data_IF_051939787470
#
_entry.id   IF_051939787470
#
_cell.length_a   1.000
_cell.length_b   1.000
_cell.length_c   1.000
_cell.angle_alpha   90.00
_cell.angle_beta   90.00
_cell.angle_gamma   90.00
#
_symmetry.space_group_name_H-M   'P 1'
#
loop_
_entity.id
_entity.type
_entity.pdbx_description
1 polymer ?
#
# COMPACT_ATOMS: atom_id res chain seq x y z
N UNK A 1 15.89 1.85 -8.31
CA UNK A 1 14.74 1.32 -9.68
C UNK A 1 13.28 2.05 -8.55
N UNK A 2 12.81 2.80 -9.56
CA UNK A 2 11.63 3.93 -8.50
C UNK A 2 10.21 2.73 -8.62
N UNK A 3 9.82 2.88 -7.46
CA UNK A 3 8.44 1.56 -7.26
C UNK A 3 7.39 2.36 -7.76
N UNK A 4 6.51 1.99 -8.93
CA UNK A 4 5.27 2.36 -9.03
C UNK A 4 4.13 1.40 -8.70
N UNK A 5 3.22 2.14 -7.86
CA UNK A 5 2.10 1.49 -7.21
C UNK A 5 0.80 2.10 -7.84
N UNK A 6 0.39 1.23 -8.02
CA UNK A 6 -1.37 2.09 -8.52
C UNK A 6 -2.02 2.55 -7.54
N UNK A 7 -2.70 3.28 -7.25
CA UNK A 7 -3.69 3.75 -5.68
C UNK A 7 -4.53 3.23 -5.76
N UNK A 8 -5.40 3.43 -6.63
CA UNK A 8 -6.59 1.98 -6.35
C UNK A 8 -6.53 0.92 -5.92
N UNK A 9 -5.28 0.32 -6.01
CA UNK A 9 -4.88 -1.19 -5.40
C UNK A 9 -4.74 -1.29 -4.21
N UNK A 10 -3.91 -0.12 -3.50
CA UNK A 10 -3.73 0.49 -2.56
C UNK A 10 -4.77 0.88 -1.41
N UNK A 11 -5.65 1.78 -2.29
CA UNK A 11 -7.05 1.54 -1.73
C UNK A 11 -8.02 0.44 -1.59
N UNK A 12 -8.05 -0.56 -2.27
CA UNK A 12 -8.64 -1.65 -2.54
C UNK A 12 -8.39 -2.28 -1.30
N UNK A 13 -6.77 -3.20 -1.20
CA UNK A 13 -6.69 -3.35 -0.60
C UNK A 13 -6.63 -2.97 0.96
N UNK A 14 -7.22 -1.99 1.12
CA UNK A 14 -7.62 -1.59 2.34
C UNK A 14 -8.70 -1.23 2.66
N UNK A 15 -9.44 -1.38 1.73
CA UNK A 15 -10.75 -1.77 1.74
C UNK A 15 -12.01 -2.59 1.76
N UNK A 16 -10.69 -3.62 1.57
CA UNK A 16 -11.39 -4.99 1.70
C UNK A 16 -10.49 -6.22 3.22
N UNK A 17 -9.49 -5.17 3.68
CA UNK A 17 -9.57 -5.21 4.96
C UNK A 17 -10.32 -5.45 6.09
N UNK A 18 -10.40 -6.95 6.43
CA UNK A 18 -11.15 -6.98 8.01
C UNK A 18 -10.75 -5.51 8.86
N UNK A 19 -10.01 -5.00 9.20
CA UNK A 19 -9.63 -3.78 9.91
C UNK A 19 -9.91 -2.55 9.49
N UNK A 20 -10.77 -2.49 8.36
CA UNK A 20 -11.21 -1.45 7.07
C UNK A 20 -12.68 -1.06 8.22
N UNK A 21 -12.35 0.35 8.81
CA UNK A 21 -13.93 1.59 9.39
C UNK A 21 -14.97 1.20 8.68
N UNK A 22 -15.72 0.88 8.72
CA UNK A 22 -17.51 0.97 7.99
C UNK A 22 -17.42 2.68 7.91
N UNK A 23 -16.92 3.75 8.40
CA UNK A 23 -17.08 5.47 8.01
C UNK A 23 -16.31 5.12 6.97
N UNK A 24 -15.06 4.41 6.37
CA UNK A 24 -14.38 4.91 5.60
C UNK A 24 -15.11 4.12 4.55
N UNK A 25 -15.26 2.94 4.50
CA UNK A 25 -16.07 2.31 3.39
C UNK A 25 -17.30 2.91 2.76
N UNK A 26 -17.51 4.54 3.81
CA UNK A 26 -18.79 4.93 3.35
C UNK A 26 -18.64 6.14 2.39
N UNK A 27 -17.34 6.75 2.66
CA UNK A 27 -16.64 8.09 1.91
C UNK A 27 -15.69 7.50 0.43
N UNK A 28 -15.51 6.34 0.61
CA UNK A 28 -14.43 6.02 -0.16
C UNK A 28 -15.06 5.05 -1.16
N UNK A 29 -15.18 4.72 -2.63
CA UNK A 29 -15.01 3.88 -3.53
C UNK A 29 -14.24 3.53 -4.63
N UNK A 30 -13.92 2.89 -5.27
CA UNK A 30 -13.20 2.65 -6.41
C UNK A 30 -14.06 2.21 -8.03
N UNK A 31 -13.79 3.22 -8.57
CA UNK A 31 -14.59 3.28 -9.91
C UNK A 31 -13.65 2.72 -10.80
N UNK A 32 -13.92 1.53 -11.85
CA UNK A 32 -13.55 0.83 -12.72
C UNK A 32 -11.84 0.82 -12.59
N UNK A 33 -12.09 0.34 -11.08
CA UNK A 33 -10.45 -0.22 -11.08
C UNK A 33 -9.65 0.63 -10.86
N UNK A 34 -9.47 1.84 -11.21
CA UNK A 34 -8.69 2.81 -11.59
C UNK A 34 -8.79 4.24 -11.22
N UNK A 35 -9.84 4.62 -10.83
CA UNK A 35 -10.08 5.91 -9.43
C UNK A 35 -10.41 5.45 -8.40
N UNK A 36 -9.91 6.31 -7.34
CA UNK A 36 -10.44 6.52 -6.00
C UNK A 36 -11.06 7.77 -6.00
N UNK A 37 -12.74 7.66 -5.64
CA UNK A 37 -13.34 8.56 -5.30
C UNK A 37 -13.71 8.26 -3.78
N UNK A 38 -13.66 9.77 -3.54
CA UNK A 38 -13.71 10.38 -2.37
C UNK A 38 -15.40 11.04 -2.12
N UNK A 39 -15.82 10.55 -1.47
CA UNK A 39 -17.43 11.59 -1.25
C UNK A 39 -16.69 12.69 0.38
N UNK A 40 -17.90 13.56 0.82
CA UNK A 40 -17.59 14.12 1.42
C UNK A 40 -18.74 14.76 2.01
N UNK A 41 -19.47 15.39 3.27
CA UNK A 41 -20.33 16.33 3.17
C UNK A 41 -19.69 17.18 3.77
N UNK A 42 -19.77 18.80 3.88
CA UNK A 42 -19.05 20.18 4.23
C UNK A 42 -17.47 19.67 3.92
N UNK A 43 -17.04 20.54 5.07
CA UNK A 43 -15.35 20.80 4.93
C UNK A 43 -14.90 19.18 5.51
N UNK A 44 -13.68 18.79 4.65
CA UNK A 44 -12.96 17.58 4.53
C UNK A 44 -11.34 17.86 4.81
N UNK A 45 -10.92 17.21 5.16
CA UNK A 45 -9.51 17.20 4.68
C UNK A 45 -9.09 15.30 4.92
N UNK A 46 -8.50 15.26 3.68
CA UNK A 46 -7.75 14.09 3.77
C UNK A 46 -6.61 14.21 3.80
N UNK A 47 -5.66 13.05 4.28
CA UNK A 47 -4.18 12.89 4.73
C UNK A 47 -4.39 11.09 3.95
N UNK A 48 -3.09 10.72 3.22
CA UNK A 48 -2.47 9.70 2.45
C UNK A 48 -1.61 9.64 3.31
N UNK A 49 -1.00 8.21 3.80
CA UNK A 49 0.88 7.68 3.72
C UNK A 49 0.20 6.65 3.39
N UNK A 50 1.70 6.48 2.82
CA UNK A 50 1.70 4.93 1.99
C UNK A 50 3.16 4.75 2.86
N UNK A 51 3.07 3.60 3.45
CA UNK A 51 3.78 3.10 4.36
C UNK A 51 4.70 1.76 3.18
N UNK A 52 5.79 1.86 3.33
CA UNK A 52 6.39 0.39 2.63
C UNK A 52 7.36 -0.28 3.32
N UNK A 53 7.02 -1.44 3.30
CA UNK A 53 7.62 -2.28 4.40
C UNK A 53 8.72 -3.21 2.88
N UNK A 54 9.65 -3.40 3.42
CA UNK A 54 10.78 -4.12 3.19
C UNK A 54 11.17 -5.09 4.25
N UNK A 55 10.43 -6.10 3.83
CA UNK A 55 10.88 -7.64 4.74
C UNK A 55 12.32 -7.87 3.67
N UNK A 56 13.51 -8.47 4.25
CA UNK A 56 14.63 -9.04 3.98
C UNK A 56 14.44 -10.33 4.25
N UNK A 57 14.44 -11.06 3.27
CA UNK A 57 14.88 -12.36 3.58
C UNK A 57 16.42 -13.03 4.18
N UNK A 58 16.48 -12.90 4.96
CA UNK A 58 18.12 -13.85 5.43
C UNK A 58 18.12 -14.98 5.09
N UNK A 59 18.75 -15.06 3.29
CA UNK A 59 19.08 -16.34 3.38
C UNK A 59 20.77 -16.70 3.88
N UNK A 60 20.81 -17.63 4.54
CA UNK A 60 21.77 -18.18 5.05
C UNK A 60 23.06 -17.94 3.80
N UNK A 61 24.19 -17.07 3.92
CA UNK A 61 25.43 -17.52 3.40
C UNK A 61 25.65 -18.90 2.52
N UNK A 62 25.44 -19.64 1.82
CA UNK A 62 26.70 -21.02 1.71
C UNK A 62 28.07 -20.21 1.84
N UNK A 63 28.21 -20.93 2.09
CA UNK A 63 30.06 -21.55 2.51
C UNK A 63 30.62 -21.06 0.57
N UNK A 64 29.60 -21.28 -0.55
CA UNK A 64 30.04 -21.18 -1.61
C UNK A 64 30.29 -19.89 -2.58
N UNK A 65 29.52 -18.46 -1.25
CA UNK A 65 29.13 -17.67 -1.76
C UNK A 65 29.59 -16.32 -1.00
N UNK A 66 31.18 -16.57 -0.33
CA UNK A 66 32.41 -15.81 0.05
C UNK A 66 32.41 -14.91 -0.84
N UNK A 67 31.89 -13.83 -1.01
CA UNK A 67 32.71 -12.50 -1.63
C UNK A 67 33.93 -12.63 -1.13
N UNK A 68 34.93 -12.74 -2.25
CA UNK A 68 36.30 -12.11 -1.96
C UNK A 68 36.32 -10.79 -1.69
N UNK A 69 36.68 -10.03 -0.37
CA UNK A 69 36.82 -8.32 -0.26
C UNK A 69 38.40 -8.70 -0.39
N UNK A 70 39.31 -7.56 -1.43
CA UNK A 70 40.59 -7.50 -1.77
C UNK A 70 40.85 -6.85 -0.50
#
# INVERSE_FOLDING_TARGET
MPIRVTIAEVFRAQLDSPHCKKEVKQVVSIDQHRVVRLVSKGSCQFQFAMKQRIDLKEQPMRASDEIMID
#
